data_IF_161614144711
#
_entry.id   IF_161614144711
#
_cell.length_a   1.000
_cell.length_b   1.000
_cell.length_c   1.000
_cell.angle_alpha   90.00
_cell.angle_beta   90.00
_cell.angle_gamma   90.00
#
_symmetry.space_group_name_H-M   'P 1'
#
loop_
_entity.id
_entity.type
_entity.pdbx_description
1 polymer ?
#
# COMPACT_ATOMS: atom_id res chain seq x y z
N UNK A 1 0.06 7.45 12.80
CA UNK A 1 -0.12 8.76 11.66
C UNK A 1 -1.05 9.45 12.61
N UNK A 2 -0.72 10.58 13.34
CA UNK A 2 -1.85 11.54 13.63
C UNK A 2 -1.71 12.49 12.63
N UNK A 3 -2.95 12.08 11.89
CA UNK A 3 -3.13 12.81 10.96
C UNK A 3 -3.87 14.81 10.87
N UNK A 4 -3.58 14.98 10.43
CA UNK A 4 -3.31 17.03 10.85
C UNK A 4 -4.21 17.40 9.48
N UNK A 5 -5.09 17.74 8.77
CA UNK A 5 -5.47 18.36 8.48
C UNK A 5 -4.43 19.49 7.49
N UNK A 6 -4.22 19.42 6.20
CA UNK A 6 -3.26 20.57 5.76
C UNK A 6 -4.51 21.14 4.61
N UNK A 7 -4.37 22.43 5.01
CA UNK A 7 -4.49 23.42 3.82
C UNK A 7 -3.89 23.66 2.69
N UNK A 8 -4.49 23.56 1.32
CA UNK A 8 -3.52 23.84 0.49
C UNK A 8 -2.76 25.00 0.34
N UNK A 9 -2.79 26.11 0.80
CA UNK A 9 -1.98 27.09 1.28
C UNK A 9 -0.56 26.87 2.26
N UNK A 10 -0.78 25.50 2.78
CA UNK A 10 0.45 25.19 4.02
C UNK A 10 1.12 24.06 2.73
N UNK A 11 1.18 23.49 1.73
CA UNK A 11 1.75 22.82 1.08
C UNK A 11 2.77 22.79 0.34
N UNK A 12 4.13 23.10 0.19
CA UNK A 12 5.20 23.86 -0.65
C UNK A 12 4.89 23.61 -2.27
N UNK A 13 4.73 24.46 -2.90
CA UNK A 13 5.32 24.21 -4.17
C UNK A 13 6.30 24.59 -4.83
N UNK A 14 6.61 23.73 -6.16
CA UNK A 14 7.81 24.05 -6.58
C UNK A 14 9.03 23.42 -5.54
N UNK A 15 9.25 23.10 -4.93
CA UNK A 15 9.68 22.47 -4.26
C UNK A 15 9.91 21.18 -3.14
N UNK A 16 10.69 20.10 -2.93
CA UNK A 16 10.66 19.20 -2.54
C UNK A 16 9.78 18.63 -1.27
N UNK A 17 8.38 18.27 -1.21
CA UNK A 17 7.62 18.20 -0.31
C UNK A 17 8.79 17.69 1.24
N UNK A 18 8.19 18.16 2.24
CA UNK A 18 9.24 17.94 3.73
C UNK A 18 8.35 17.40 4.15
N UNK A 19 7.14 16.66 4.07
CA UNK A 19 6.58 15.62 4.60
C UNK A 19 5.37 14.97 3.50
N UNK A 20 5.09 13.53 3.88
CA UNK A 20 4.12 13.02 2.84
C UNK A 20 2.84 13.51 3.04
N UNK A 21 2.11 13.66 2.43
CA UNK A 21 0.68 13.99 2.19
C UNK A 21 -0.43 12.34 1.84
N UNK A 22 -1.13 12.32 2.65
CA UNK A 22 -2.04 11.50 2.10
C UNK A 22 -3.81 12.30 2.34
N UNK A 23 -4.72 10.83 1.88
CA UNK A 23 -6.01 10.93 1.56
C UNK A 23 -6.79 10.95 2.71
N UNK A 24 -8.07 11.46 3.58
CA UNK A 24 -8.90 11.12 4.80
C UNK A 24 -8.72 10.06 4.85
N UNK A 25 -8.25 8.79 3.96
CA UNK A 25 -8.47 7.02 4.12
C UNK A 25 -6.55 6.73 4.87
N UNK A 26 -5.70 7.94 4.98
CA UNK A 26 -4.27 7.14 5.02
C UNK A 26 -3.43 7.15 3.80
N UNK A 27 -4.33 7.27 2.81
CA UNK A 27 -3.55 6.80 1.64
C UNK A 27 -2.55 8.02 0.97
N UNK A 28 -1.10 7.74 0.77
CA UNK A 28 0.31 8.53 0.38
C UNK A 28 -0.73 9.08 -1.11
N UNK A 29 -1.17 10.49 -0.60
CA UNK A 29 -1.09 11.19 -2.21
C UNK A 29 0.46 11.41 -2.72
N UNK A 30 1.16 12.05 -1.94
CA UNK A 30 1.89 12.34 -2.23
C UNK A 30 3.56 12.00 -1.10
N UNK A 31 4.56 11.77 -1.71
CA UNK A 31 5.78 11.10 -1.01
C UNK A 31 6.38 12.40 -0.95
N UNK A 32 7.30 12.37 0.77
CA UNK A 32 8.27 13.51 1.10
C UNK A 32 9.28 13.35 -0.21
N UNK A 33 9.46 14.62 -0.81
CA UNK A 33 10.27 14.57 -1.67
C UNK A 33 9.89 14.61 -2.98
N UNK A 34 8.77 14.63 -3.03
CA UNK A 34 8.21 14.95 -4.45
C UNK A 34 7.91 16.43 -4.70
N UNK A 35 8.10 16.79 -5.78
CA UNK A 35 8.32 18.00 -6.11
C UNK A 35 6.55 18.12 -6.77
N UNK A 36 6.02 19.10 -6.15
CA UNK A 36 4.25 19.52 -5.87
C UNK A 36 4.60 20.78 -7.19
N UNK A 37 4.60 20.48 -8.46
CA UNK A 37 4.59 21.63 -9.32
C UNK A 37 3.78 22.95 -9.27
N UNK A 38 2.59 22.51 -9.42
CA UNK A 38 1.67 23.29 -9.01
C UNK A 38 0.37 23.43 -7.89
N UNK A 39 -0.21 24.49 -7.69
CA UNK A 39 -0.96 24.43 -6.61
C UNK A 39 -2.55 23.98 -7.01
N UNK A 40 -2.60 24.13 -8.49
CA UNK A 40 -3.88 23.37 -8.71
C UNK A 40 -3.97 21.93 -8.98
N UNK A 41 -3.07 21.53 -8.98
CA UNK A 41 -2.80 19.74 -8.61
C UNK A 41 -3.48 18.84 -7.58
N UNK A 42 -3.58 19.85 -6.19
CA UNK A 42 -4.10 19.81 -4.86
C UNK A 42 -5.55 20.27 -5.20
N UNK A 43 -5.94 21.26 -5.96
CA UNK A 43 -7.55 21.36 -6.16
C UNK A 43 -8.44 20.80 -7.29
N UNK A 44 -7.56 19.56 -8.00
CA UNK A 44 -7.89 18.89 -8.40
C UNK A 44 -8.35 17.47 -7.51
N UNK A 45 -7.43 17.41 -6.66
CA UNK A 45 -7.35 16.03 -6.05
C UNK A 45 -8.38 16.01 -5.17
N UNK A 46 -9.06 17.60 -4.58
CA UNK A 46 -10.02 17.59 -3.51
C UNK A 46 -11.51 17.67 -4.12
N UNK A 47 -12.04 16.43 -3.77
CA UNK A 47 -13.80 16.32 -3.34
C UNK A 47 -13.10 16.19 -1.92
N UNK A 48 -11.75 15.62 -1.23
CA UNK A 48 -11.62 15.35 -0.06
C UNK A 48 -10.42 16.03 0.58
N UNK A 49 -10.21 16.27 2.10
CA UNK A 49 -9.47 16.57 2.74
C UNK A 49 -8.12 16.02 2.54
N UNK A 50 -7.15 17.13 2.39
CA UNK A 50 -5.39 16.89 2.56
C UNK A 50 -5.29 16.61 4.19
N UNK A 51 -4.21 15.43 4.36
CA UNK A 51 -3.94 15.36 5.70
C UNK A 51 -2.15 14.90 5.44
N UNK A 52 -1.46 15.68 6.76
CA UNK A 52 0.06 15.43 6.87
C UNK A 52 -0.25 14.28 8.51
N UNK A 53 1.08 13.39 8.04
CA UNK A 53 1.09 13.02 9.79
C UNK A 53 2.49 13.92 10.23
N UNK A 54 1.78 14.09 11.22
CA UNK A 54 2.79 15.29 12.30
C UNK A 54 3.83 14.60 13.33
N UNK A 55 3.57 13.28 13.34
CA UNK A 55 4.29 12.51 14.30
C UNK A 55 4.98 11.58 13.27
N UNK A 56 5.33 11.59 11.79
CA UNK A 56 6.34 11.53 10.97
C UNK A 56 7.82 11.74 11.36
N UNK A 57 8.41 10.71 11.85
CA UNK A 57 9.57 10.98 11.99
C UNK A 57 10.37 11.02 10.15
N UNK A 58 11.34 11.55 10.40
CA UNK A 58 11.85 11.74 9.07
C UNK A 58 12.24 10.77 8.41
N UNK A 59 12.01 10.07 7.60
CA UNK A 59 12.42 8.61 7.04
C UNK A 59 13.98 8.70 6.79
N UNK A 60 14.57 7.57 6.70
CA UNK A 60 15.64 7.32 6.48
C UNK A 60 15.10 6.83 4.75
N UNK A 61 16.54 7.01 4.07
CA UNK A 61 16.27 7.20 2.30
C UNK A 61 15.86 5.91 1.91
N UNK A 62 14.34 5.35 2.83
CA UNK A 62 13.70 4.30 1.80
C UNK A 62 12.18 5.01 1.57
N UNK A 63 12.62 5.55 0.14
CA UNK A 63 11.35 5.22 -0.70
C UNK A 63 10.41 3.87 -0.26
N UNK A 64 9.04 4.41 -0.13
CA UNK A 64 8.19 2.92 0.06
C UNK A 64 8.53 2.08 -1.51
N UNK A 65 9.47 1.02 -1.03
CA UNK A 65 9.96 -0.05 -1.93
C UNK A 65 8.97 -1.20 -2.17
N UNK A 66 7.86 -0.47 -2.80
CA UNK A 66 6.76 -1.39 -2.93
C UNK A 66 7.67 -2.83 -3.42
N UNK A 67 7.52 -3.95 -2.84
CA UNK A 67 7.96 -5.35 -3.10
C UNK A 67 6.88 -5.63 -4.26
N UNK A 68 7.67 -5.34 -5.38
CA UNK A 68 7.41 -6.11 -6.77
C UNK A 68 7.62 -7.65 -6.28
N UNK A 69 6.49 -8.23 -5.86
CA UNK A 69 6.25 -9.57 -6.30
C UNK A 69 6.73 -9.84 -7.72
N UNK A 70 8.02 -9.49 -8.45
CA UNK A 70 8.00 -10.79 -9.45
C UNK A 70 8.01 -12.05 -9.99
N UNK A 71 7.53 -12.39 -9.12
CA UNK A 71 7.36 -13.96 -9.40
C UNK A 71 5.83 -14.06 -9.28
N UNK A 72 4.77 -13.36 -9.38
CA UNK A 72 3.50 -13.44 -9.51
C UNK A 72 3.26 -13.73 -11.03
N UNK A 73 3.09 -15.20 -11.66
CA UNK A 73 2.78 -15.29 -12.78
C UNK A 73 1.74 -14.83 -13.58
N UNK A 74 2.33 -13.82 -14.70
CA UNK A 74 1.28 -13.29 -15.59
C UNK A 74 0.37 -14.03 -15.94
N UNK A 75 -1.08 -14.30 -15.88
CA UNK A 75 -1.68 -15.38 -15.91
C UNK A 75 -3.24 -15.07 -16.67
N UNK A 76 -3.66 -13.67 -16.09
CA UNK A 76 -4.90 -13.44 -16.75
C UNK A 76 -5.31 -12.49 -17.65
N UNK A 77 -6.32 -12.41 -18.67
CA UNK A 77 -7.06 -11.61 -19.16
C UNK A 77 -7.61 -10.50 -18.68
N UNK A 78 -7.38 -9.61 -18.87
CA UNK A 78 -8.12 -7.97 -18.57
C UNK A 78 -9.55 -7.96 -19.06
N UNK A 79 -10.54 -7.91 -18.38
CA UNK A 79 -10.80 -7.71 -17.36
C UNK A 79 -10.94 -8.89 -16.87
N UNK A 80 -10.44 -9.88 -15.81
CA UNK A 80 -10.95 -10.85 -15.10
C UNK A 80 -12.17 -11.41 -15.05
N UNK A 81 -12.41 -12.78 -15.15
CA UNK A 81 -14.08 -13.16 -15.02
C UNK A 81 -14.39 -12.49 -13.98
N UNK A 82 -13.61 -12.25 -12.90
CA UNK A 82 -14.96 -11.72 -11.73
C UNK A 82 -14.86 -10.47 -11.43
N UNK A 83 -14.47 -9.43 -12.25
CA UNK A 83 -13.70 -7.93 -12.09
C UNK A 83 -14.32 -7.31 -12.78
N UNK A 84 -15.04 -6.15 -12.48
CA UNK A 84 -15.86 -4.85 -13.57
C UNK A 84 -15.41 -3.81 -13.18
N UNK A 85 -14.57 -3.38 -13.76
CA UNK A 85 -13.32 -2.15 -13.35
C UNK A 85 -14.59 -1.11 -13.99
N UNK A 86 -15.03 -0.09 -12.44
CA UNK A 86 -16.13 0.55 -13.02
C UNK A 86 -15.12 2.41 -13.79
N UNK A 87 -16.11 3.08 -14.32
CA UNK A 87 -15.71 4.37 -14.81
C UNK A 87 -15.18 5.28 -13.50
N UNK A 88 -14.10 5.99 -13.88
CA UNK A 88 -13.72 6.45 -13.15
C UNK A 88 -12.08 5.61 -11.64
N UNK A 89 -12.53 4.79 -12.05
CA UNK A 89 -11.19 3.94 -11.08
C UNK A 89 -9.82 4.59 -11.61
N UNK A 90 -9.50 4.70 -10.47
CA UNK A 90 -8.03 5.37 -10.62
C UNK A 90 -6.85 4.34 -11.08
N UNK A 91 -6.10 5.06 -12.22
CA UNK A 91 -5.14 4.30 -12.85
C UNK A 91 -3.71 5.46 -12.40
N UNK A 92 -3.19 4.42 -12.23
CA UNK A 92 -1.65 5.04 -12.21
C UNK A 92 -0.69 4.61 -13.12
N UNK A 93 -0.05 5.69 -14.27
CA UNK A 93 0.51 5.48 -15.09
C UNK A 93 2.04 5.59 -14.78
N UNK A 94 2.58 5.06 -15.34
CA UNK A 94 4.25 4.57 -15.54
C UNK A 94 5.16 4.83 -17.09
N UNK A 95 6.00 5.80 -17.78
CA UNK A 95 6.24 5.88 -19.06
C UNK A 95 7.38 5.24 -18.64
N UNK A 96 7.43 4.12 -19.63
CA UNK A 96 8.79 3.51 -19.60
C UNK A 96 9.59 4.10 -20.62
N UNK A 97 10.93 4.33 -20.19
CA UNK A 97 11.79 4.44 -21.62
C UNK A 97 12.20 6.34 -21.31
N UNK A 98 11.26 6.79 -20.26
CA UNK A 98 11.83 8.11 -19.91
C UNK A 98 12.49 8.57 -18.59
N UNK A 99 13.28 9.09 -18.55
CA UNK A 99 14.28 9.51 -17.43
C UNK A 99 13.14 9.82 -16.16
N UNK A 100 11.91 10.13 -16.38
CA UNK A 100 11.00 10.26 -15.11
C UNK A 100 10.01 9.73 -14.92
N UNK A 101 10.55 8.61 -13.79
CA UNK A 101 10.65 7.31 -13.03
C UNK A 101 8.64 7.31 -12.35
N UNK A 102 8.35 8.76 -11.70
CA UNK A 102 7.11 8.73 -11.04
C UNK A 102 6.22 8.04 -11.93
N UNK A 103 4.78 8.21 -11.14
CA UNK A 103 3.80 7.49 -11.35
C UNK A 103 2.91 8.63 -11.52
N UNK A 104 2.44 8.90 -12.56
CA UNK A 104 0.95 9.43 -13.21
C UNK A 104 -0.30 9.29 -12.60
N UNK A 105 -0.75 10.39 -12.42
CA UNK A 105 -2.43 9.87 -12.22
C UNK A 105 -3.66 9.97 -13.10
N UNK A 106 -4.10 8.93 -13.42
CA UNK A 106 -5.04 8.94 -14.77
C UNK A 106 -6.42 8.28 -14.25
N UNK A 107 -7.71 8.01 -14.73
CA UNK A 107 -8.95 7.33 -14.28
C UNK A 107 -9.14 6.68 -15.96
N UNK A 108 -9.50 5.65 -15.57
CA UNK A 108 -10.48 4.72 -16.21
C UNK A 108 -11.89 5.64 -16.78
N UNK A 109 -11.75 5.13 -17.65
CA UNK A 109 -12.91 5.97 -19.16
C UNK A 109 -13.57 4.63 -19.30
N UNK A 110 -12.77 3.53 -19.67
CA UNK A 110 -13.85 2.66 -20.15
C UNK A 110 -12.74 1.40 -21.19
N UNK A 111 -13.38 0.27 -21.32
CA UNK A 111 -12.56 -0.36 -22.27
C UNK A 111 -13.53 -0.86 -23.50
N UNK A 112 -13.06 -1.26 -24.59
CA UNK A 112 -13.43 -2.15 -25.70
C UNK A 112 -12.38 -3.23 -25.23
N UNK A 113 -13.65 -4.36 -25.20
CA UNK A 113 -12.71 -5.55 -24.89
C UNK A 113 -11.66 -6.15 -26.14
N UNK A 114 -10.71 -6.88 -26.06
CA UNK A 114 -9.91 -7.18 -26.48
C UNK A 114 -9.04 -6.28 -27.82
N UNK A 115 -9.47 -5.10 -27.65
CA UNK A 115 -8.59 -4.01 -28.71
C UNK A 115 -8.49 -2.72 -27.54
N UNK A 116 -8.98 -2.32 -26.88
CA UNK A 116 -8.32 -1.36 -26.65
C UNK A 116 -8.52 -0.73 -24.54
N UNK A 117 -8.30 -0.14 -23.52
CA UNK A 117 -8.08 0.40 -22.74
C UNK A 117 -8.09 2.03 -22.79
N UNK A 118 -9.24 2.59 -22.44
CA UNK A 118 -9.74 4.20 -22.62
C UNK A 118 -9.40 4.77 -20.68
N UNK A 119 -8.25 5.86 -21.25
CA UNK A 119 -7.49 6.24 -20.16
C UNK A 119 -7.67 7.64 -20.12
N UNK A 120 -7.75 8.72 -19.21
CA UNK A 120 -7.60 9.48 -19.56
C UNK A 120 -6.22 10.24 -19.47
N UNK A 121 -6.02 11.39 -20.64
CA UNK A 121 -4.30 11.93 -20.09
C UNK A 121 -3.79 12.35 -18.47
N UNK A 122 -2.83 11.82 -18.18
CA UNK A 122 -2.44 12.24 -16.86
C UNK A 122 -2.18 14.10 -16.80
N UNK A 123 -2.92 14.72 -15.67
CA UNK A 123 -2.25 16.22 -15.94
C UNK A 123 -1.31 16.42 -14.35
N UNK A 124 -0.26 16.58 -14.78
CA UNK A 124 0.76 17.32 -13.60
C UNK A 124 0.59 18.75 -13.51
N UNK A 125 0.41 19.56 -12.59
CA UNK A 125 0.62 20.89 -12.03
C UNK A 125 -0.49 21.46 -13.20
N UNK A 126 -1.89 20.98 -13.91
CA UNK A 126 -2.70 21.59 -14.66
C UNK A 126 -2.07 21.97 -16.05
N UNK A 127 -1.00 20.91 -16.23
CA UNK A 127 -0.40 20.71 -17.86
C UNK A 127 -0.60 19.39 -18.16
N UNK A 128 -0.99 19.34 -19.09
CA UNK A 128 -1.01 17.59 -19.49
C UNK A 128 0.24 17.29 -19.29
N UNK A 129 0.86 15.59 -19.39
CA UNK A 129 1.63 15.53 -19.97
C UNK A 129 1.77 14.77 -21.08
N UNK A 130 2.29 15.27 -22.16
CA UNK A 130 2.76 15.24 -23.54
C UNK A 130 2.97 13.65 -23.66
N UNK A 131 1.91 13.28 -23.96
CA UNK A 131 1.61 11.29 -24.62
C UNK A 131 2.02 11.08 -26.01
N UNK A 132 3.06 9.88 -26.31
CA UNK A 132 3.02 9.65 -28.21
C UNK A 132 2.66 8.29 -28.23
N UNK A 133 1.92 8.38 -29.04
CA UNK A 133 1.51 7.14 -29.45
C UNK A 133 3.02 6.12 -30.28
N UNK A 134 3.18 5.19 -29.67
CA UNK A 134 4.01 3.84 -29.52
C UNK A 134 4.84 3.79 -28.19
N UNK A 135 4.39 5.26 -27.46
CA UNK A 135 5.29 4.87 -25.76
C UNK A 135 4.72 3.84 -24.50
N UNK A 136 5.58 2.77 -24.43
CA UNK A 136 5.07 1.79 -23.79
C UNK A 136 5.20 2.47 -21.79
N UNK A 137 4.04 2.16 -21.65
CA UNK A 137 3.37 2.39 -19.82
C UNK A 137 3.27 0.81 -19.13
N UNK A 138 3.92 1.23 -17.82
CA UNK A 138 2.96 0.16 -16.74
C UNK A 138 1.92 0.57 -16.07
N UNK A 139 0.73 0.10 -16.38
CA UNK A 139 -0.50 0.22 -15.62
C UNK A 139 -0.94 -0.05 -14.52
N UNK A 140 -0.96 0.57 -13.04
CA UNK A 140 -1.33 -0.04 -11.77
C UNK A 140 -3.10 0.59 -11.89
N UNK A 141 -3.66 -0.34 -11.45
CA UNK A 141 -4.95 0.01 -11.47
C UNK A 141 -6.01 -0.82 -10.46
N UNK A 142 -6.33 0.43 -9.86
CA UNK A 142 -7.45 -0.86 -8.07
C UNK A 142 -9.03 -0.45 -8.65
N UNK A 143 -9.31 -2.02 -8.47
CA UNK A 143 -10.79 -2.80 -8.91
C UNK A 143 -11.62 -3.58 -7.81
N UNK A 144 -11.69 -2.88 -7.40
CA UNK A 144 -12.43 -4.21 -5.94
C UNK A 144 -11.31 -4.11 -5.24
N UNK A 145 -11.13 -5.41 -4.79
CA UNK A 145 -10.30 -5.69 -3.81
C UNK A 145 -8.83 -5.66 -4.31
N UNK A 146 -8.44 -5.44 -5.54
CA UNK A 146 -7.41 -6.06 -6.05
C UNK A 146 -6.55 -4.61 -6.90
N UNK A 147 -5.20 -5.08 -7.15
CA UNK A 147 -4.23 -4.16 -7.86
C UNK A 147 -3.87 -5.01 -8.80
N UNK A 148 -4.49 -4.11 -10.32
CA UNK A 148 -4.03 -5.12 -11.77
C UNK A 148 -2.74 -3.90 -11.67
N UNK A 149 -1.87 -5.13 -12.36
CA UNK A 149 -0.50 -4.22 -12.93
C UNK A 149 -0.25 -5.06 -14.30
N UNK A 150 -0.04 -4.21 -15.73
CA UNK A 150 -0.19 -4.79 -17.18
C UNK A 150 0.66 -3.63 -17.59
N UNK A 151 1.59 -4.11 -18.17
CA UNK A 151 2.21 -3.11 -19.45
C UNK A 151 1.74 -3.07 -20.43
N UNK A 152 1.18 -2.34 -21.26
CA UNK A 152 0.81 -1.88 -22.16
C UNK A 152 1.56 -0.77 -23.18
N UNK A 153 1.15 -0.58 -24.55
CA UNK A 153 1.33 0.78 -25.63
C UNK A 153 0.00 1.64 -25.57
N UNK A 154 0.79 2.95 -25.63
CA UNK A 154 -0.25 3.60 -26.06
C UNK A 154 -0.51 3.56 -27.77
N UNK A 155 -2.20 3.07 -28.19
CA UNK A 155 -2.24 3.09 -29.79
C UNK A 155 -2.41 4.18 -30.22
N UNK A 156 -2.93 5.45 -29.27
CA UNK A 156 -4.03 6.69 -29.87
C UNK A 156 -3.95 7.54 -28.91
N UNK A 157 -3.61 8.73 -29.04
CA UNK A 157 -3.72 10.02 -28.27
C UNK A 157 -4.84 10.79 -28.64
N UNK A 158 -5.61 10.96 -27.99
CA UNK A 158 -7.09 11.68 -28.62
C UNK A 158 -7.49 12.83 -27.82
N UNK A 159 -7.47 14.05 -28.27
CA UNK A 159 -7.58 15.52 -27.71
C UNK A 159 -8.38 16.30 -27.93
N UNK A 160 -9.61 15.33 -28.44
CA UNK A 160 -10.91 16.07 -28.98
C UNK A 160 -12.08 15.20 -28.44
N UNK A 161 -13.26 15.26 -27.91
CA UNK A 161 -13.94 16.39 -27.59
C UNK A 161 -13.43 16.70 -25.92
N UNK A 162 -12.46 15.29 -25.52
CA UNK A 162 -11.65 15.57 -23.77
C UNK A 162 -10.03 14.56 -24.29
N UNK A 163 -9.05 14.86 -23.53
CA UNK A 163 -7.92 14.46 -23.85
C UNK A 163 -7.58 13.09 -23.07
N UNK A 164 -7.72 12.03 -23.73
CA UNK A 164 -7.48 10.79 -23.24
C UNK A 164 -6.25 10.11 -24.14
N UNK A 165 -6.37 8.52 -23.89
CA UNK A 165 -5.39 7.68 -24.91
C UNK A 165 -6.00 6.67 -24.76
N UNK A 166 -5.88 5.66 -25.88
CA UNK A 166 -6.18 4.51 -25.88
C UNK A 166 -4.84 3.52 -25.67
N UNK A 167 -5.07 2.58 -24.53
CA UNK A 167 -3.94 1.45 -23.95
C UNK A 167 -4.37 0.72 -25.22
N UNK A 168 -3.34 -0.53 -25.34
CA UNK A 168 -3.47 -1.77 -26.03
C UNK A 168 -3.75 -2.65 -25.37
N UNK A 169 -4.82 -3.54 -25.43
CA UNK A 169 -5.20 -4.22 -24.39
C UNK A 169 -4.44 -5.17 -23.94
N UNK A 170 -3.98 -5.34 -22.55
CA UNK A 170 -2.84 -6.05 -22.51
C UNK A 170 -3.16 -7.58 -22.31
N UNK A 171 -2.41 -8.65 -22.81
CA UNK A 171 -2.90 -9.74 -23.15
C UNK A 171 -2.32 -10.52 -21.80
N UNK A 172 -1.62 -9.95 -21.25
CA UNK A 172 -1.56 -10.66 -19.53
C UNK A 172 -1.79 -9.26 -18.47
N UNK A 173 -2.11 -9.88 -17.52
CA UNK A 173 -2.05 -8.76 -16.02
C UNK A 173 -1.90 -9.51 -15.50
N UNK A 174 -1.30 -9.15 -14.09
CA UNK A 174 -0.94 -9.62 -12.91
C UNK A 174 -2.18 -8.84 -11.85
N UNK A 175 -2.60 -9.73 -11.35
CA UNK A 175 -3.65 -9.20 -9.86
C UNK A 175 -2.63 -9.43 -8.56
N UNK A 176 -2.82 -8.87 -7.84
CA UNK A 176 -2.61 -8.23 -6.35
C UNK A 176 -3.44 -8.07 -5.71
N UNK A 177 -4.03 -9.00 -4.22
CA UNK A 177 -4.99 -9.20 -3.32
C UNK A 177 -4.50 -7.86 -2.81
N UNK A 178 -5.44 -6.49 -2.80
CA UNK A 178 -5.17 -5.18 -2.04
C UNK A 178 -5.67 -5.90 -0.27
N UNK A 179 -4.40 -5.68 0.25
CA UNK A 179 -4.33 -5.94 1.88
C UNK A 179 -5.82 -5.72 2.19
N UNK A 180 -6.23 -6.80 2.80
CA UNK A 180 -7.56 -7.03 2.96
C UNK A 180 -8.20 -5.97 4.52
N UNK A 181 -7.49 -5.81 5.10
CA UNK A 181 -7.91 -4.96 6.24
C UNK A 181 -6.42 -3.87 6.85
N UNK A 182 -7.35 -3.37 7.56
CA UNK A 182 -6.23 -2.22 7.95
C UNK A 182 -5.10 -2.64 8.80
N UNK A 183 -3.97 -1.68 9.04
CA UNK A 183 -3.01 -2.02 9.94
C UNK A 183 -2.44 -1.28 11.08
N UNK A 184 -2.78 -1.09 12.29
CA UNK A 184 -2.40 -0.28 13.38
C UNK A 184 -0.50 -0.92 13.43
N UNK A 185 0.35 0.29 13.71
CA UNK A 185 1.50 0.43 14.54
C UNK A 185 1.08 -0.21 15.79
N UNK A 186 1.47 -1.06 16.44
CA UNK A 186 1.57 -1.51 17.72
C UNK A 186 3.18 -1.24 18.34
N UNK A 187 2.98 -1.52 19.79
CA UNK A 187 4.41 -2.44 20.18
C UNK A 187 4.03 -3.12 20.97
N UNK A 188 3.80 -4.67 21.00
CA UNK A 188 3.26 -5.01 21.98
C UNK A 188 4.66 -6.21 22.55
N UNK A 189 4.53 -6.78 23.32
CA UNK A 189 4.97 -7.77 23.41
C UNK A 189 4.99 -9.10 23.54
N UNK A 190 5.07 -10.04 22.94
CA UNK A 190 4.59 -11.14 22.53
C UNK A 190 5.49 -12.73 23.11
N UNK A 191 5.09 -13.76 23.26
CA UNK A 191 5.54 -15.26 23.25
C UNK A 191 5.43 -15.89 21.68
N UNK A 192 6.39 -15.71 21.36
CA UNK A 192 6.46 -16.92 19.51
C UNK A 192 6.91 -18.28 19.79
N UNK A 193 5.76 -18.98 19.27
CA UNK A 193 6.87 -20.72 19.95
C UNK A 193 6.67 -21.34 18.26
N UNK A 194 7.60 -22.10 18.14
CA UNK A 194 7.21 -23.10 16.95
C UNK A 194 6.92 -24.63 17.66
N UNK A 195 6.02 -25.35 16.81
CA UNK A 195 5.37 -26.98 17.25
C UNK A 195 6.79 -27.58 17.97
N UNK A 196 7.75 -26.99 17.30
CA UNK A 196 8.82 -28.27 17.67
C UNK A 196 9.66 -27.83 19.40
N UNK A 197 9.06 -26.64 20.04
CA UNK A 197 8.86 -26.62 21.50
C UNK A 197 9.62 -25.23 21.73
N UNK A 198 10.80 -24.55 20.19
CA UNK A 198 11.49 -23.70 20.89
C UNK A 198 10.73 -22.28 20.54
N UNK A 199 10.77 -21.13 21.50
CA UNK A 199 10.01 -20.02 21.71
C UNK A 199 11.29 -19.18 22.32
N UNK A 200 10.96 -17.78 21.59
CA UNK A 200 11.39 -16.48 21.70
C UNK A 200 10.61 -15.39 22.09
N UNK A 201 10.52 -14.15 22.94
CA UNK A 201 10.52 -13.10 23.29
C UNK A 201 10.41 -12.65 21.50
N UNK A 202 9.24 -12.41 21.20
CA UNK A 202 8.69 -11.39 20.48
C UNK A 202 7.88 -9.92 20.33
N UNK A 203 8.77 -9.08 19.45
CA UNK A 203 8.25 -8.07 19.66
C UNK A 203 7.08 -7.35 18.24
N UNK A 204 5.59 -7.53 18.67
CA UNK A 204 4.56 -7.21 17.81
C UNK A 204 4.79 -5.51 17.26
N UNK A 205 5.18 -5.05 15.53
CA UNK A 205 5.64 -4.00 15.71
C UNK A 205 4.33 -3.21 14.79
N UNK A 206 3.18 -4.25 14.03
CA UNK A 206 2.60 -3.78 13.07
C UNK A 206 1.60 -5.09 13.34
N UNK A 207 0.47 -4.85 13.44
CA UNK A 207 -1.02 -5.51 13.67
C UNK A 207 -2.35 -5.45 12.78
N UNK A 208 -2.95 -6.58 12.26
CA UNK A 208 -4.25 -5.97 11.29
C UNK A 208 -5.19 -7.49 12.22
N UNK A 209 -6.05 -7.13 11.37
CA UNK A 209 -7.15 -8.53 11.80
C UNK A 209 -6.75 -10.02 11.48
N UNK A 210 -5.52 -10.07 10.07
CA UNK A 210 -5.50 -10.87 9.22
C UNK A 210 -4.11 -11.42 9.98
N UNK A 211 -2.67 -10.80 10.55
CA UNK A 211 -1.87 -10.93 10.67
C UNK A 211 -0.87 -9.63 11.30
N UNK A 212 0.30 -10.08 11.54
CA UNK A 212 1.32 -9.46 12.73
C UNK A 212 2.51 -9.04 11.42
N UNK A 213 3.04 -8.34 11.67
CA UNK A 213 4.63 -7.97 11.81
C UNK A 213 5.71 -7.95 13.43
N UNK A 214 6.73 -9.27 13.67
CA UNK A 214 6.93 -9.55 14.89
C UNK A 214 8.40 -9.35 14.24
N UNK A 215 9.49 -8.59 15.68
CA UNK A 215 10.85 -8.64 15.32
C UNK A 215 10.91 -9.79 16.44
N UNK A 216 12.19 -10.91 16.35
CA UNK A 216 12.35 -11.46 16.91
C UNK A 216 13.75 -12.01 17.15
N UNK A 217 14.65 -11.67 17.97
CA UNK A 217 16.10 -12.36 18.45
C UNK A 217 16.44 -13.28 17.57
N UNK A 218 15.95 -14.17 17.97
CA UNK A 218 16.20 -15.99 17.02
C UNK A 218 15.35 -15.85 16.21
N UNK A 219 15.73 -17.32 15.35
CA UNK A 219 15.35 -17.99 14.48
C UNK A 219 14.86 -18.77 15.00
N UNK A 220 13.25 -18.61 14.51
CA UNK A 220 12.16 -19.86 15.07
C UNK A 220 10.87 -20.14 13.83
N UNK A 221 11.41 -20.23 12.73
CA UNK A 221 11.02 -20.75 11.89
C UNK A 221 11.34 -20.09 10.43
N UNK A 222 11.05 -20.91 9.32
CA UNK A 222 11.10 -20.70 8.29
C UNK A 222 9.27 -19.96 7.12
N UNK A 223 9.60 -19.45 5.92
CA UNK A 223 8.55 -19.26 5.02
C UNK A 223 7.64 -20.58 4.97
N UNK A 224 6.13 -20.82 5.72
CA UNK A 224 5.17 -21.42 5.99
C UNK A 224 5.02 -22.67 6.65
N UNK A 225 5.95 -22.06 7.61
CA UNK A 225 6.13 -22.65 8.89
C UNK A 225 5.12 -22.26 9.81
N UNK A 226 4.69 -23.05 10.76
CA UNK A 226 3.04 -22.92 11.64
C UNK A 226 4.18 -21.88 13.00
N UNK A 227 3.88 -20.98 13.71
CA UNK A 227 3.70 -20.63 14.95
C UNK A 227 2.42 -20.03 15.71
N UNK A 228 2.76 -19.95 17.33
CA UNK A 228 2.17 -20.10 18.12
C UNK A 228 2.46 -18.45 18.63
N UNK A 229 1.56 -17.18 18.78
CA UNK A 229 2.06 -16.24 19.50
C UNK A 229 0.78 -15.78 20.30
N UNK A 230 1.47 -15.47 21.40
CA UNK A 230 0.69 -15.02 22.49
C UNK A 230 1.07 -14.00 23.07
N UNK A 231 -0.36 -13.21 23.86
CA UNK A 231 0.08 -11.66 23.78
C UNK A 231 -1.06 -11.14 24.46
N UNK A 232 -0.73 -9.69 25.37
CA UNK A 232 -1.77 -9.58 26.57
C UNK A 232 -2.31 -8.39 24.99
N UNK A 233 -3.61 -8.13 25.40
CA UNK A 233 -4.26 -7.00 24.97
C UNK A 233 -4.75 -6.45 25.79
N UNK A 234 -5.03 -5.26 25.90
CA UNK A 234 -5.97 -4.25 26.77
C UNK A 234 -6.82 -3.50 25.92
N UNK A 235 -8.11 -3.05 26.13
CA UNK A 235 -8.68 -2.16 25.49
C UNK A 235 -10.09 -1.97 26.24
N UNK A 236 -10.09 -0.17 25.87
CA UNK A 236 -11.09 0.19 26.65
C UNK A 236 -11.31 -0.27 28.40
N UNK A 237 -10.31 -0.75 28.99
CA UNK A 237 -10.20 -1.15 30.31
C UNK A 237 -10.31 -2.68 30.33
N UNK A 238 -10.97 -3.39 29.32
CA UNK A 238 -10.87 -4.79 29.04
C UNK A 238 -9.49 -5.36 28.80
N UNK A 239 -9.27 -6.45 29.69
CA UNK A 239 -8.18 -7.01 29.26
C UNK A 239 -8.37 -8.87 29.23
N UNK A 240 -7.36 -9.04 28.23
CA UNK A 240 -7.05 -10.30 27.81
C UNK A 240 -5.89 -10.62 27.55
N UNK A 241 -5.80 -12.06 27.28
CA UNK A 241 -4.54 -13.03 26.69
C UNK A 241 -5.31 -13.47 25.54
N UNK A 242 -4.34 -13.13 24.26
CA UNK A 242 -4.90 -13.61 22.78
C UNK A 242 -3.88 -14.65 22.66
N UNK A 243 -3.74 -15.72 22.05
CA UNK A 243 -3.13 -17.09 21.65
C UNK A 243 -3.49 -17.82 19.98
N UNK A 244 -2.79 -16.84 19.82
CA UNK A 244 -3.06 -16.32 18.11
C UNK A 244 -2.26 -18.04 17.40
N UNK A 245 -2.75 -18.86 16.48
CA UNK A 245 -1.60 -19.70 15.50
C UNK A 245 -1.86 -19.45 14.17
N UNK A 246 -0.38 -19.08 13.79
CA UNK A 246 -0.10 -18.63 12.68
C UNK A 246 0.65 -18.83 11.42
N UNK A 247 0.67 -18.77 10.36
CA UNK A 247 2.12 -19.26 9.49
C UNK A 247 2.67 -18.29 9.04
N UNK A 248 3.74 -18.58 8.77
CA UNK A 248 5.17 -17.44 8.32
C UNK A 248 4.98 -17.31 7.19
N UNK A 249 5.02 -16.13 6.64
CA UNK A 249 4.68 -15.99 5.04
C UNK A 249 6.15 -15.23 4.63
N UNK A 250 6.99 -14.63 5.24
CA UNK A 250 8.42 -14.05 4.88
C UNK A 250 9.46 -13.66 6.35
N UNK A 251 10.44 -13.91 6.01
CA UNK A 251 11.65 -13.87 7.70
C UNK A 251 12.74 -12.67 6.67
N UNK A 252 13.06 -11.71 6.96
CA UNK A 252 13.97 -10.59 7.02
C UNK A 252 15.09 -10.39 8.06
N UNK A 253 15.86 -9.79 7.60
CA UNK A 253 16.99 -9.01 8.37
C UNK A 253 16.11 -7.87 8.80
N UNK A 254 15.67 -7.40 10.28
CA UNK A 254 15.31 -6.34 10.70
C UNK A 254 15.97 -5.33 10.89
N UNK A 255 16.05 -4.33 9.75
CA UNK A 255 16.62 -2.55 9.11
C UNK A 255 16.30 -1.92 10.70
N UNK A 256 17.37 -2.28 11.19
CA UNK A 256 17.90 -1.51 12.82
C UNK A 256 17.90 0.04 12.52
N UNK A 257 16.73 0.98 13.10
CA UNK A 257 17.10 2.38 13.19
C UNK A 257 18.63 2.74 14.04
N UNK A 258 19.64 3.01 13.77
CA UNK A 258 20.40 3.61 14.62
C UNK A 258 20.79 3.11 15.92
N UNK A 259 20.54 1.85 16.62
CA UNK A 259 21.72 1.05 17.52
C UNK A 259 21.71 -0.06 17.48
N UNK A 260 23.00 -0.44 17.91
CA UNK A 260 24.02 -1.36 17.51
C UNK A 260 22.84 -2.85 17.95
N UNK A 261 22.20 -2.51 19.07
CA UNK A 261 21.98 -4.03 19.46
C UNK A 261 20.80 -4.96 18.82
N UNK A 262 21.93 -5.92 18.70
CA UNK A 262 20.72 -7.60 18.19
C UNK A 262 20.79 -7.16 16.92
N UNK A 263 20.98 -8.47 15.83
CA UNK A 263 20.39 -8.95 14.87
C UNK A 263 19.56 -9.95 14.80
N UNK A 264 17.85 -8.71 14.69
CA UNK A 264 16.47 -9.33 15.10
C UNK A 264 16.33 -9.25 13.78
N UNK A 265 15.69 -10.68 13.85
CA UNK A 265 14.69 -10.80 12.17
C UNK A 265 12.73 -10.42 12.25
N UNK A 266 12.83 -9.98 11.39
CA UNK A 266 11.63 -9.48 10.63
C UNK A 266 11.04 -10.99 10.45
N UNK A 267 9.64 -10.84 11.38
CA UNK A 267 8.74 -12.73 10.42
C UNK A 267 7.46 -11.61 9.94
N UNK A 268 6.68 -11.57 8.71
CA UNK A 268 5.46 -11.13 8.14
C UNK A 268 4.84 -12.73 8.63
N UNK A 269 3.70 -12.53 9.21
CA UNK A 269 2.79 -13.79 9.85
C UNK A 269 1.40 -13.80 9.54
N UNK A 270 0.56 -15.01 9.12
CA UNK A 270 -1.18 -14.93 8.63
C UNK A 270 -1.43 -15.40 9.60
N UNK A 271 -2.26 -15.02 10.44
CA UNK A 271 -3.28 -16.05 11.32
C UNK A 271 -4.27 -17.06 11.21
N UNK A 272 -4.29 -17.61 11.69
CA UNK A 272 -4.85 -19.03 11.11
C UNK A 272 -6.27 -19.68 12.43
N UNK A 273 -7.07 -20.52 11.88
CA UNK A 273 -8.47 -20.25 12.87
C UNK A 273 -8.39 -19.64 14.16
N UNK A 274 -8.73 -18.16 13.49
CA UNK A 274 -9.23 -17.66 14.44
C UNK A 274 -10.66 -17.57 15.36
N UNK A 275 -10.98 -17.20 16.29
CA UNK A 275 -12.20 -17.74 16.62
C UNK A 275 -12.62 -16.29 16.82
N UNK A 276 -14.20 -15.95 16.83
CA UNK A 276 -14.94 -15.56 16.98
C UNK A 276 -14.58 -14.38 18.13
N UNK A 277 -14.33 -14.90 18.95
CA UNK A 277 -13.66 -13.62 20.21
C UNK A 277 -12.64 -13.07 19.81
N UNK A 278 -11.17 -13.75 19.68
CA UNK A 278 -10.29 -13.04 19.14
C UNK A 278 -9.94 -12.58 17.99
N UNK A 279 -11.11 -12.58 17.11
CA UNK A 279 -11.23 -11.46 16.00
C UNK A 279 -11.83 -10.30 16.60
N UNK A 280 -12.67 -10.58 17.26
CA UNK A 280 -13.35 -9.37 17.87
C UNK A 280 -12.11 -8.28 19.04
N UNK A 281 -11.60 -9.05 19.44
CA UNK A 281 -10.44 -8.45 20.33
C UNK A 281 -9.33 -8.34 19.32
N UNK A 282 -8.81 -8.66 18.20
CA UNK A 282 -8.01 -7.96 16.98
C UNK A 282 -8.67 -6.73 16.52
N UNK A 283 -10.21 -6.87 16.35
CA UNK A 283 -10.60 -5.57 15.86
C UNK A 283 -11.02 -4.30 16.63
N UNK A 284 -10.79 -4.73 17.90
CA UNK A 284 -11.04 -3.04 18.56
C UNK A 284 -9.71 -2.74 18.78
N UNK A 285 -8.78 -3.75 19.17
CA UNK A 285 -7.26 -3.55 19.29
C UNK A 285 -6.92 -1.98 17.99
N UNK A 286 -6.91 -3.18 16.92
CA UNK A 286 -6.52 -2.42 15.77
C UNK A 286 -7.49 -0.74 15.39
N UNK A 287 -8.18 -0.95 15.35
CA UNK A 287 -9.19 0.07 14.98
C UNK A 287 -9.46 1.28 16.46
N UNK A 288 -8.85 0.77 17.71
CA UNK A 288 -8.32 1.97 18.67
C UNK A 288 -7.17 2.37 18.17
N UNK A 289 -6.13 1.28 17.86
CA UNK A 289 -5.20 2.21 17.44
C UNK A 289 -5.31 2.87 16.29
N UNK A 290 -5.75 2.58 15.55
CA UNK A 290 -6.00 3.55 14.18
C UNK A 290 -6.96 4.53 14.83
N UNK A 291 -7.60 4.70 15.54
CA UNK A 291 -8.27 6.06 16.17
C UNK A 291 -7.69 7.04 17.17
N UNK A 292 -6.35 6.29 17.63
CA UNK A 292 -5.40 7.20 18.63
C UNK A 292 -4.44 7.46 17.59
N UNK A 293 -4.22 7.87 16.28
CA UNK A 293 -3.20 8.15 15.61
C UNK A 293 -2.48 7.16 15.35
N UNK A 294 -2.16 6.11 15.20
CA UNK A 294 -1.13 5.21 15.37
C UNK A 294 -1.66 3.76 13.57
N UNK A 295 -1.77 4.25 12.72
CA UNK A 295 -2.02 3.67 11.36
C UNK A 295 -0.79 3.22 11.05
N UNK A 296 -0.90 1.59 10.42
CA UNK A 296 1.08 1.34 9.93
C UNK A 296 1.16 1.44 8.33
#
# INVERSE_FOLDING_TARGET
>A
MNLQAVTIDDVPIGMPLPWQLYDRYGYTLFARGEIIAHRQLLKNLLAGELFRDVDALPPAKDVPEWVEHKDLPPAEIFPPHDIRPQIGERVLLRLLGRDFQAYQHASLIGYIKGQSILITTPVDAGQRIMLTDGEQVEARMVSGSNIYVFQSMILRVCISPSHYFHLAYPARVRAQKLRSSPWARVDLSAAASNPQGAQEVARIVNLSLGGAQLHIPGALGRKNDALRITFHVSVAGLETTLALDASIQHVRPARSGQDWAQQSLEYGVEFRGLSTQDALWLRSLVYQRIAEGYPA
#
